data_IF_861399833318
#
_entry.id   IF_861399833318
#
_cell.length_a   1.000
_cell.length_b   1.000
_cell.length_c   1.000
_cell.angle_alpha   90.00
_cell.angle_beta   90.00
_cell.angle_gamma   90.00
#
_symmetry.space_group_name_H-M   'P 1'
#
loop_
_entity.id
_entity.type
_entity.pdbx_description
1 polymer ?
#
# COMPACT_ATOMS: atom_id res chain seq x y z
N UNK A 1 -5.94 18.91 -11.62
CA UNK A 1 -5.74 16.94 -11.63
C UNK A 1 -5.55 17.21 -9.96
N UNK A 2 -6.51 16.40 -9.44
CA UNK A 2 -6.87 15.78 -8.26
C UNK A 2 -5.39 14.52 -7.40
N UNK A 3 -5.11 15.02 -6.19
CA UNK A 3 -3.69 14.39 -5.69
C UNK A 3 -3.97 14.42 -4.43
N UNK A 4 -3.48 13.24 -4.23
CA UNK A 4 -3.74 12.73 -2.36
C UNK A 4 -2.49 13.27 -1.39
N UNK A 5 -2.97 14.77 -0.64
CA UNK A 5 -2.26 15.39 0.22
C UNK A 5 -1.27 14.38 0.91
N UNK A 6 -1.99 13.64 1.54
CA UNK A 6 -0.84 13.04 2.57
C UNK A 6 -1.96 12.34 3.06
N UNK A 7 -1.27 10.88 3.39
CA UNK A 7 -1.70 10.12 4.11
C UNK A 7 -1.39 9.97 5.86
N UNK A 8 -2.18 9.36 6.57
CA UNK A 8 -2.49 9.96 7.89
C UNK A 8 -2.59 8.72 8.78
N UNK A 9 -2.10 8.30 9.31
CA UNK A 9 -2.53 7.01 10.31
C UNK A 9 -2.76 7.86 11.83
N UNK A 10 -3.73 7.62 12.20
CA UNK A 10 -4.20 7.75 13.89
C UNK A 10 -3.36 6.56 14.71
N UNK A 11 -2.87 7.38 15.62
CA UNK A 11 -2.14 6.29 16.23
C UNK A 11 -2.74 6.10 17.96
N UNK A 12 -3.40 7.20 18.36
CA UNK A 12 -3.98 7.54 19.36
C UNK A 12 -5.05 8.95 19.57
N UNK A 13 -5.94 9.14 20.37
CA UNK A 13 -6.85 10.22 20.37
C UNK A 13 -6.47 10.46 22.08
N UNK A 14 -6.39 11.72 22.30
CA UNK A 14 -5.85 11.74 23.78
C UNK A 14 -7.07 12.92 24.40
N UNK A 15 -7.56 12.45 25.59
CA UNK A 15 -8.66 12.79 26.45
C UNK A 15 -8.77 14.31 26.18
N UNK A 16 -8.39 15.72 25.63
CA UNK A 16 -8.38 16.43 25.06
C UNK A 16 -8.73 16.59 23.98
N UNK A 17 -8.95 15.46 23.12
CA UNK A 17 -9.55 15.62 21.96
C UNK A 17 -8.34 16.16 20.17
N UNK A 18 -7.31 15.86 20.94
CA UNK A 18 -5.77 15.86 20.20
C UNK A 18 -5.62 14.17 19.51
N UNK A 19 -5.14 14.61 18.38
CA UNK A 19 -4.76 13.23 17.92
C UNK A 19 -3.14 12.67 17.85
N UNK A 20 -2.69 11.89 18.67
CA UNK A 20 -0.84 11.40 18.03
C UNK A 20 -1.38 10.70 16.33
N UNK A 21 -0.96 11.50 15.24
CA UNK A 21 -0.84 10.34 14.31
C UNK A 21 0.66 10.37 13.58
N UNK A 22 0.70 9.56 12.78
CA UNK A 22 2.23 9.12 11.48
C UNK A 22 1.58 9.64 10.31
N UNK A 23 2.25 10.25 9.76
CA UNK A 23 2.45 10.54 8.32
C UNK A 23 3.21 10.02 7.49
N UNK A 24 3.22 8.40 6.86
CA UNK A 24 4.00 7.55 6.06
C UNK A 24 3.55 8.06 4.60
N UNK A 25 2.99 9.17 3.99
CA UNK A 25 2.82 9.19 2.43
C UNK A 25 2.81 10.62 2.81
N UNK A 26 3.00 11.81 1.87
CA UNK A 26 3.04 13.35 1.64
C UNK A 26 3.32 13.61 0.68
N UNK A 27 2.68 14.54 -0.23
CA UNK A 27 3.27 14.95 -1.25
C UNK A 27 3.67 15.89 -1.64
N UNK A 28 4.44 16.30 -2.09
CA UNK A 28 5.19 17.81 -2.45
C UNK A 28 4.87 18.67 -4.49
N UNK A 29 4.16 19.51 -3.70
CA UNK A 29 2.70 20.30 -5.02
C UNK A 29 3.89 20.72 -5.43
N UNK A 30 5.58 21.31 -4.85
CA UNK A 30 6.66 21.94 -5.92
C UNK A 30 7.25 21.24 -6.85
N UNK A 31 7.25 19.56 -6.48
CA UNK A 31 7.82 19.08 -7.45
C UNK A 31 7.21 17.98 -8.26
N UNK A 32 6.09 17.96 -7.50
CA UNK A 32 4.56 16.57 -8.16
C UNK A 32 5.18 15.22 -7.36
N UNK A 33 5.83 15.16 -6.31
CA UNK A 33 6.47 13.89 -6.01
C UNK A 33 6.11 13.02 -4.82
N UNK A 34 5.59 12.46 -4.66
CA UNK A 34 5.27 11.63 -2.95
C UNK A 34 6.43 11.16 -2.49
N UNK A 35 6.70 11.57 -1.27
CA UNK A 35 7.80 11.15 -0.08
C UNK A 35 6.89 10.10 1.14
N UNK A 36 7.70 8.68 1.05
CA UNK A 36 7.02 8.03 1.79
C UNK A 36 8.26 7.99 3.12
N UNK A 37 7.62 7.59 4.28
CA UNK A 37 8.31 7.24 5.05
C UNK A 37 8.61 5.11 5.72
N UNK A 38 9.80 4.74 5.94
CA UNK A 38 9.54 3.47 6.56
C UNK A 38 9.25 2.88 7.63
N UNK A 39 8.47 4.10 8.26
CA UNK A 39 8.25 3.42 9.49
C UNK A 39 6.07 3.86 9.53
N UNK A 40 6.23 2.86 9.92
CA UNK A 40 4.06 2.57 9.71
C UNK A 40 3.89 1.83 11.01
N UNK A 41 2.76 2.91 11.53
CA UNK A 41 2.57 2.33 13.01
C UNK A 41 1.37 0.79 12.29
N UNK A 42 0.49 1.17 11.51
CA UNK A 42 -0.47 0.48 11.59
C UNK A 42 0.64 -1.20 11.12
N UNK A 43 1.19 -1.04 10.46
CA UNK A 43 2.10 -2.30 10.57
C UNK A 43 2.91 -3.01 11.55
N UNK A 44 3.08 -2.21 12.36
CA UNK A 44 3.46 -2.36 13.55
C UNK A 44 2.07 -3.11 14.55
N UNK A 45 1.08 -2.36 14.58
CA UNK A 45 -0.09 -3.61 14.76
C UNK A 45 -0.47 -4.50 14.33
N UNK A 46 -0.58 -4.72 13.11
CA UNK A 46 -0.49 -5.97 12.29
C UNK A 46 0.30 -6.99 12.55
N UNK A 47 1.53 -6.38 12.76
CA UNK A 47 2.66 -7.48 13.11
C UNK A 47 2.66 -8.09 14.29
N UNK A 48 2.30 -7.19 15.42
CA UNK A 48 1.63 -7.58 16.99
C UNK A 48 0.86 -8.42 17.49
N UNK A 49 -0.31 -8.29 16.19
CA UNK A 49 -2.14 -8.91 15.90
C UNK A 49 -1.45 -10.48 15.51
N UNK A 50 -0.44 -10.69 14.54
CA UNK A 50 -0.56 -11.75 13.45
C UNK A 50 0.96 -12.48 13.91
N UNK A 51 1.69 -12.61 14.52
CA UNK A 51 2.84 -12.81 14.48
C UNK A 51 4.03 -12.25 12.86
N UNK A 52 2.84 -11.41 11.90
CA UNK A 52 4.02 -11.84 10.78
C UNK A 52 5.24 -10.92 11.10
N UNK A 53 6.64 -10.76 10.67
CA UNK A 53 7.47 -10.19 10.84
C UNK A 53 7.43 -9.01 9.64
N UNK A 54 7.48 -7.72 10.20
CA UNK A 54 7.62 -6.30 9.94
C UNK A 54 7.79 -6.43 8.29
N UNK A 55 9.52 -6.97 8.17
CA UNK A 55 10.10 -7.25 6.67
C UNK A 55 9.09 -7.73 5.99
N UNK A 56 8.46 -8.84 6.36
CA UNK A 56 7.03 -9.98 5.09
C UNK A 56 6.60 -8.48 5.05
N UNK A 57 5.70 -7.83 5.65
CA UNK A 57 4.51 -6.66 5.38
C UNK A 57 5.38 -6.07 4.82
N UNK A 58 6.54 -5.65 4.65
CA UNK A 58 7.16 -4.62 3.44
C UNK A 58 7.12 -5.22 2.25
N UNK A 59 7.51 -6.60 2.34
CA UNK A 59 8.15 -7.21 0.92
C UNK A 59 6.36 -7.26 0.32
N UNK A 60 5.12 -7.68 1.25
CA UNK A 60 4.01 -7.88 0.36
C UNK A 60 3.47 -6.64 0.01
N UNK A 61 3.76 -4.87 0.47
CA UNK A 61 3.08 -3.77 -0.01
C UNK A 61 4.15 -3.73 -1.18
N UNK A 62 5.39 -3.96 -1.06
CA UNK A 62 5.79 -3.91 -2.36
C UNK A 62 5.48 -4.51 -3.65
N UNK A 63 5.15 -5.74 -3.11
CA UNK A 63 4.85 -6.80 -4.22
C UNK A 63 3.26 -6.10 -4.59
N UNK A 64 2.52 -5.54 -4.06
CA UNK A 64 1.01 -5.43 -4.29
C UNK A 64 1.47 -4.18 -5.20
N UNK A 65 2.34 -3.48 -4.81
CA UNK A 65 2.45 -2.10 -6.00
C UNK A 65 3.24 -2.06 -7.12
N UNK A 66 4.06 -3.79 -7.39
CA UNK A 66 4.46 -3.84 -8.49
C UNK A 66 3.53 -4.27 -9.16
N UNK A 67 2.37 -5.20 -8.65
CA UNK A 67 1.52 -5.64 -9.79
C UNK A 67 0.50 -4.68 -9.87
N UNK A 68 0.19 -3.66 -9.13
CA UNK A 68 -0.59 -2.65 -9.55
C UNK A 68 -0.20 -1.91 -10.85
N UNK A 69 1.23 -1.32 -10.51
CA UNK A 69 2.23 -1.28 -11.30
C UNK A 69 2.29 -1.52 -13.02
N UNK A 70 2.37 -2.90 -12.94
CA UNK A 70 2.12 -3.61 -13.99
C UNK A 70 0.88 -3.70 -15.27
N UNK A 71 -0.07 -3.43 -14.02
CA UNK A 71 -1.60 -3.22 -14.82
C UNK A 71 -1.50 -2.01 -15.51
N UNK A 72 -1.03 -0.89 -14.58
CA UNK A 72 -1.04 0.57 -14.99
C UNK A 72 -0.26 0.33 -16.36
N UNK A 73 0.84 -0.13 -16.62
CA UNK A 73 2.15 -0.20 -18.11
C UNK A 73 1.30 -1.21 -19.15
N UNK A 74 0.50 -2.21 -18.48
CA UNK A 74 -0.60 -2.59 -19.54
C UNK A 74 -2.06 -2.15 -20.04
N UNK A 75 -1.93 -0.91 -19.63
CA UNK A 75 -3.40 -0.10 -19.52
C UNK A 75 -4.16 -0.70 -19.39
N UNK A 76 -4.61 -1.78 -18.12
CA UNK A 76 -5.45 -2.48 -17.65
C UNK A 76 -6.01 -1.74 -16.73
N UNK A 77 -7.26 -0.66 -17.25
CA UNK A 77 -7.92 0.41 -16.35
C UNK A 77 -9.22 0.19 -15.71
N UNK A 78 -9.91 -0.88 -16.73
CA UNK A 78 -11.25 -1.22 -16.22
C UNK A 78 -11.46 -1.94 -15.21
N UNK A 79 -12.61 -1.39 -14.36
CA UNK A 79 -13.40 -1.47 -13.13
C UNK A 79 -13.14 -2.84 -12.75
N UNK A 80 -14.27 -3.63 -14.02
CA UNK A 80 -14.04 -5.16 -13.83
C UNK A 80 -13.28 -6.00 -13.38
N UNK A 81 -12.23 -5.84 -14.49
CA UNK A 81 -10.96 -6.32 -15.07
C UNK A 81 -9.98 -6.19 -13.96
N UNK A 82 -10.25 -4.61 -13.02
CA UNK A 82 -8.83 -5.02 -11.93
C UNK A 82 -9.68 -5.54 -10.77
N UNK A 83 -10.95 -5.27 -10.40
CA UNK A 83 -11.42 -6.06 -9.73
C UNK A 83 -11.50 -7.80 -9.81
N UNK A 84 -11.50 -7.86 -10.84
CA UNK A 84 -11.05 -9.90 -10.64
C UNK A 84 -9.78 -10.13 -10.68
N UNK A 85 -8.61 -9.38 -10.91
CA UNK A 85 -7.43 -9.49 -10.81
C UNK A 85 -6.66 -9.48 -9.57
N UNK A 86 -7.61 -8.44 -8.61
CA UNK A 86 -7.36 -8.20 -7.22
C UNK A 86 -7.70 -8.94 -6.90
N UNK A 87 -9.04 -10.05 -6.87
CA UNK A 87 -9.65 -11.53 -6.30
C UNK A 87 -9.07 -12.61 -6.55
N UNK A 88 -8.16 -12.73 -7.92
CA UNK A 88 -7.55 -13.86 -8.34
C UNK A 88 -5.69 -13.60 -7.49
N UNK A 89 -5.74 -12.69 -7.15
CA UNK A 89 -4.24 -12.45 -5.88
C UNK A 89 -4.76 -12.82 -4.94
N UNK A 90 -5.91 -12.31 -4.41
CA UNK A 90 -6.30 -12.99 -3.52
C UNK A 90 -6.06 -14.32 -2.80
N UNK A 91 -6.55 -15.22 -4.16
CA UNK A 91 -6.96 -16.75 -3.91
C UNK A 91 -5.41 -17.26 -4.31
N UNK A 92 -4.79 -17.25 -5.15
CA UNK A 92 -3.60 -17.32 -5.69
C UNK A 92 -2.50 -16.13 -6.61
N UNK A 93 -1.89 -15.70 -5.76
CA UNK A 93 -0.89 -14.69 -5.86
C UNK A 93 0.43 -15.12 -6.48
N UNK A 94 0.59 -16.39 -6.35
CA UNK A 94 1.59 -16.68 -6.99
C UNK A 94 1.62 -16.88 -8.58
N UNK A 95 0.09 -17.66 -9.06
CA UNK A 95 -0.41 -17.53 -10.28
C UNK A 95 -0.62 -16.25 -10.89
N UNK A 96 -0.88 -15.73 -10.49
CA UNK A 96 -0.89 -13.47 -10.95
C UNK A 96 0.23 -12.88 -11.09
N UNK A 97 1.04 -13.35 -10.16
CA UNK A 97 2.67 -12.74 -10.27
C UNK A 97 3.28 -13.26 -11.54
N UNK A 98 3.08 -14.36 -11.41
CA UNK A 98 3.71 -15.27 -13.02
C UNK A 98 2.79 -14.81 -14.53
N UNK A 99 2.16 -14.98 -14.09
CA UNK A 99 0.69 -14.32 -15.31
C UNK A 99 1.09 -12.98 -15.84
N UNK A 100 1.97 -11.67 -14.84
CA UNK A 100 1.83 -10.50 -14.74
C UNK A 100 4.28 -10.47 -15.17
N UNK A 101 4.32 -11.60 -15.01
CA UNK A 101 6.05 -11.77 -15.23
C UNK A 101 6.74 -10.84 -14.06
N UNK A 102 5.50 -11.05 -12.98
CA UNK A 102 6.58 -10.09 -11.56
C UNK A 102 6.94 -11.66 -10.72
N UNK A 103 8.35 -10.99 -10.65
CA UNK A 103 9.37 -11.94 -9.63
C UNK A 103 9.01 -11.37 -7.84
N UNK A 104 9.55 -12.37 -7.31
CA UNK A 104 9.22 -12.50 -5.93
C UNK A 104 10.74 -12.20 -4.71
#
# INVERSE_FOLDING_TARGET
TRKVREIVEIVNVNKDGTALVNTPFKWDPAKDVFYSKKQSKVFEKISTRTGTPIEKLYKDLATRAKLLYELYKRKIFGFDEVGWIINEFHKNPVGVLNKFNIAE
#
